data_IF_589387914457
#
_entry.id   IF_589387914457
#
_cell.length_a   1.000
_cell.length_b   1.000
_cell.length_c   1.000
_cell.angle_alpha   90.00
_cell.angle_beta   90.00
_cell.angle_gamma   90.00
#
_symmetry.space_group_name_H-M   'P 1'
#
loop_
_entity.id
_entity.type
_entity.pdbx_description
1 polymer ?
#
# COMPACT_ATOMS: atom_id res chain seq x y z
N UNK A 1 -3.90 14.43 21.52
CA UNK A 1 -2.76 14.21 22.65
C UNK A 1 -1.71 13.34 22.44
N UNK A 2 -1.67 12.48 21.80
CA UNK A 2 -0.54 11.86 21.73
C UNK A 2 0.42 12.12 20.44
N UNK A 3 0.29 12.65 19.60
CA UNK A 3 0.39 13.43 18.35
C UNK A 3 1.09 14.48 19.18
N UNK A 4 0.98 15.28 20.11
CA UNK A 4 1.24 16.61 20.64
C UNK A 4 0.66 17.95 19.63
N UNK A 5 -0.36 17.59 18.83
CA UNK A 5 -1.31 18.58 18.07
C UNK A 5 -2.53 18.83 18.18
N UNK A 6 -3.49 19.80 18.11
CA UNK A 6 -4.59 20.27 17.88
C UNK A 6 -5.51 19.72 16.56
N UNK A 7 -4.51 19.64 15.40
CA UNK A 7 -5.00 18.38 14.24
C UNK A 7 -4.46 17.87 13.75
N UNK A 8 -4.95 16.68 12.73
CA UNK A 8 -4.89 15.92 12.04
C UNK A 8 -4.87 16.16 10.77
N UNK A 9 -3.78 16.17 9.74
CA UNK A 9 -3.95 16.53 8.51
C UNK A 9 -4.23 15.54 7.43
N UNK A 10 -4.21 14.25 7.43
CA UNK A 10 -5.15 12.99 6.90
C UNK A 10 -5.69 12.29 8.24
N UNK A 11 -6.94 11.97 8.34
CA UNK A 11 -7.16 10.87 8.82
C UNK A 11 -8.28 9.80 8.69
N UNK A 12 -6.97 8.42 8.72
CA UNK A 12 -8.06 7.47 7.35
C UNK A 12 -8.85 6.76 8.06
N UNK A 13 -9.64 5.70 7.67
CA UNK A 13 -10.35 4.76 7.85
C UNK A 13 -9.82 3.71 8.05
N UNK A 14 -9.54 2.88 8.88
CA UNK A 14 -8.58 1.40 8.67
C UNK A 14 -8.74 0.05 8.30
N UNK A 15 -9.22 0.17 7.18
CA UNK A 15 -9.72 -1.08 7.05
C UNK A 15 -11.82 -1.04 7.06
N UNK A 16 -12.22 -0.88 5.79
CA UNK A 16 -14.02 -0.23 6.00
C UNK A 16 -14.52 -1.55 7.37
N UNK A 17 -15.43 -1.67 7.59
CA UNK A 17 -15.96 -1.85 8.93
C UNK A 17 -17.86 -2.33 7.70
N UNK A 18 -17.93 -3.25 7.35
CA UNK A 18 -18.73 -3.99 6.51
C UNK A 18 -20.64 -3.52 7.23
N UNK A 19 -20.16 -3.53 8.81
CA UNK A 19 -21.79 -3.52 9.47
C UNK A 19 -22.34 -2.29 9.90
N UNK A 20 -21.44 -0.90 9.58
CA UNK A 20 -21.43 0.44 9.54
C UNK A 20 -22.30 1.03 8.53
N UNK A 21 -23.14 1.41 8.60
CA UNK A 21 -23.38 2.18 7.52
C UNK A 21 -22.54 3.62 7.38
N UNK A 22 -22.54 3.78 6.26
CA UNK A 22 -21.32 4.51 5.42
C UNK A 22 -21.71 5.81 5.63
N UNK A 23 -23.25 6.79 5.73
CA UNK A 23 -23.78 7.42 6.01
C UNK A 23 -22.96 7.69 7.39
N UNK A 24 -22.58 7.20 8.54
CA UNK A 24 -23.05 7.37 9.48
C UNK A 24 -21.18 7.37 9.96
N UNK A 25 -20.66 6.57 9.32
CA UNK A 25 -19.00 7.08 9.57
C UNK A 25 -18.78 8.25 8.75
N UNK A 26 -19.45 8.45 7.22
CA UNK A 26 -19.02 10.16 7.32
C UNK A 26 -19.12 11.29 7.41
N UNK A 27 -20.21 10.74 8.36
CA UNK A 27 -20.59 12.03 9.30
C UNK A 27 -20.06 12.31 10.53
N UNK A 28 -19.74 11.32 11.19
CA UNK A 28 -18.84 11.20 12.14
C UNK A 28 -17.08 12.19 11.51
N UNK A 29 -16.91 11.65 10.91
CA UNK A 29 -15.70 12.16 9.87
C UNK A 29 -16.11 13.66 9.63
N UNK A 30 -16.85 14.25 8.86
CA UNK A 30 -17.44 15.42 8.87
C UNK A 30 -17.37 16.08 9.68
N UNK A 31 -18.25 15.72 11.04
CA UNK A 31 -18.28 16.70 12.14
C UNK A 31 -16.53 16.64 12.71
N UNK A 32 -15.72 16.22 13.26
CA UNK A 32 -14.58 16.00 12.99
C UNK A 32 -13.55 16.90 11.96
N UNK A 33 -13.70 17.59 10.97
CA UNK A 33 -13.51 18.27 9.98
C UNK A 33 -13.98 19.70 10.26
N UNK A 34 -15.30 19.42 10.71
CA UNK A 34 -16.06 20.62 10.85
C UNK A 34 -15.34 21.34 11.87
N UNK A 35 -15.14 20.72 13.14
CA UNK A 35 -14.26 20.92 14.43
C UNK A 35 -12.98 20.92 14.15
N UNK A 36 -12.14 21.65 13.51
CA UNK A 36 -10.56 21.80 12.53
C UNK A 36 -10.05 20.75 13.38
N UNK A 37 -10.59 19.65 13.61
CA UNK A 37 -9.48 18.53 14.24
C UNK A 37 -9.08 17.69 13.28
N UNK A 38 -9.15 17.21 12.42
CA UNK A 38 -9.27 16.28 10.76
C UNK A 38 -9.24 17.56 9.84
N UNK A 39 -7.96 17.58 9.06
CA UNK A 39 -7.98 18.86 7.64
C UNK A 39 -8.73 17.84 6.42
N UNK A 40 -8.11 16.36 6.07
CA UNK A 40 -8.66 15.87 5.11
C UNK A 40 -9.41 14.34 5.33
N UNK A 41 -9.88 13.55 4.98
CA UNK A 41 -10.32 12.34 5.35
C UNK A 41 -9.82 11.57 4.58
N UNK A 42 -9.77 10.12 4.36
CA UNK A 42 -9.31 9.00 3.65
C UNK A 42 -9.25 7.90 3.83
N UNK A 43 -9.51 6.73 3.03
CA UNK A 43 -9.52 5.06 3.54
C UNK A 43 -8.15 4.03 3.29
N UNK A 44 -8.11 3.70 4.10
CA UNK A 44 -7.09 2.34 3.89
C UNK A 44 -7.54 1.12 3.58
N UNK A 45 -7.30 0.00 3.00
CA UNK A 45 -7.12 -1.12 2.46
C UNK A 45 -8.91 -1.38 1.99
N UNK A 46 -9.67 -0.28 1.46
CA UNK A 46 -11.04 -0.47 1.05
C UNK A 46 -11.25 -1.33 -0.54
N UNK A 47 -11.80 -1.86 -0.87
CA UNK A 47 -12.58 -2.33 -1.87
C UNK A 47 -13.07 -1.02 -2.98
N UNK A 48 -12.82 -1.14 -3.91
CA UNK A 48 -13.01 -0.27 -5.10
C UNK A 48 -14.42 0.69 -5.17
N UNK A 49 -15.81 -0.67 -4.50
CA UNK A 49 -16.85 -0.29 -4.93
C UNK A 49 -17.41 0.47 -3.49
N UNK A 50 -16.45 0.10 -2.30
CA UNK A 50 -16.95 0.95 -0.89
C UNK A 50 -16.21 2.60 -0.86
N UNK A 51 -15.35 2.92 -1.26
CA UNK A 51 -14.50 3.64 -1.64
C UNK A 51 -15.68 4.94 -2.63
N UNK A 52 -16.57 4.33 -4.05
CA UNK A 52 -17.07 4.88 -4.81
C UNK A 52 -17.98 5.25 -4.43
N UNK A 53 -18.99 4.23 -3.15
CA UNK A 53 -20.39 4.57 -2.30
C UNK A 53 -20.12 5.17 -1.78
N UNK A 54 -18.84 5.60 -0.98
CA UNK A 54 -18.53 6.64 0.13
C UNK A 54 -18.33 8.29 -0.95
N UNK A 55 -18.07 8.46 -1.44
CA UNK A 55 -17.91 9.60 -2.55
C UNK A 55 -19.06 9.76 -2.26
N UNK A 56 -19.91 8.81 -3.26
CA UNK A 56 -21.52 8.83 -3.72
C UNK A 56 -22.45 9.91 -2.20
N UNK A 57 -21.70 9.13 -1.51
CA UNK A 57 -22.63 9.53 0.23
C UNK A 57 -22.41 10.85 0.28
N UNK A 58 -21.23 11.01 0.39
CA UNK A 58 -20.40 12.28 1.01
C UNK A 58 -20.88 13.29 -0.53
N UNK A 59 -21.15 13.33 -1.62
CA UNK A 59 -21.83 14.24 -2.31
C UNK A 59 -23.17 14.53 -2.30
N UNK A 60 -23.86 13.11 -2.05
CA UNK A 60 -25.59 13.60 -1.99
C UNK A 60 -25.86 14.17 -0.51
N UNK A 61 -24.61 14.14 0.57
CA UNK A 61 -25.54 14.20 1.74
C UNK A 61 -24.79 15.53 2.29
N UNK A 62 -23.55 16.25 1.16
CA UNK A 62 -22.99 17.09 1.63
C UNK A 62 -21.42 17.37 2.83
N UNK A 63 -21.10 16.30 2.69
CA UNK A 63 -20.22 15.59 3.84
C UNK A 63 -18.89 15.85 3.45
N UNK A 64 -17.53 15.80 4.06
CA UNK A 64 -16.42 15.79 3.68
C UNK A 64 -16.23 14.34 3.03
N UNK A 65 -15.55 14.30 2.41
CA UNK A 65 -15.09 13.43 1.03
C UNK A 65 -13.54 12.76 1.19
N UNK A 66 -13.52 11.55 1.05
CA UNK A 66 -12.50 10.80 0.91
C UNK A 66 -11.55 11.63 0.07
N UNK A 67 -10.42 11.81 0.35
CA UNK A 67 -9.45 12.37 -0.86
C UNK A 67 -8.34 11.69 -0.77
N UNK A 68 -7.91 10.38 -0.21
CA UNK A 68 -7.06 9.47 -0.03
C UNK A 68 -7.19 8.09 0.06
N UNK A 69 -6.90 7.30 -0.66
CA UNK A 69 -6.76 5.73 -0.12
C UNK A 69 -5.71 5.01 -0.26
N UNK A 70 -5.14 3.95 0.95
CA UNK A 70 -3.98 3.30 1.84
C UNK A 70 -4.53 2.38 1.48
N UNK A 71 -4.03 1.61 0.14
CA UNK A 71 -3.84 0.33 -0.18
C UNK A 71 -2.35 -0.77 -0.11
N UNK A 72 -2.33 -1.96 -0.04
CA UNK A 72 -1.25 -2.37 -0.24
C UNK A 72 -0.89 -2.17 -1.78
N UNK A 73 0.16 -1.84 -2.05
CA UNK A 73 0.83 -1.95 -3.64
C UNK A 73 2.55 -2.04 -3.51
N UNK A 74 2.73 -3.03 -4.24
CA UNK A 74 4.30 -3.70 -4.58
C UNK A 74 4.52 -4.81 -5.37
N UNK A 75 5.09 -4.89 -6.41
CA UNK A 75 5.89 -5.53 -6.93
C UNK A 75 4.89 -7.14 -7.11
N UNK A 76 5.17 -7.35 -5.76
CA UNK A 76 4.01 -8.77 -5.60
C UNK A 76 2.63 -9.25 -5.67
N UNK A 77 1.88 -8.09 -5.36
CA UNK A 77 0.46 -7.89 -5.29
C UNK A 77 0.52 -6.62 -5.52
N UNK A 78 -0.43 -6.88 -6.97
CA UNK A 78 -0.70 -5.80 -8.08
C UNK A 78 -1.75 -5.55 -8.14
N UNK A 79 -2.77 -6.25 -6.95
CA UNK A 79 -4.24 -6.05 -7.42
C UNK A 79 -5.09 -4.52 -7.63
N UNK A 80 -4.29 -4.03 -7.05
CA UNK A 80 -5.19 -2.43 -6.68
C UNK A 80 -5.32 -1.97 -8.07
N UNK A 81 -4.34 -2.72 -9.32
CA UNK A 81 -4.40 -2.11 -10.64
C UNK A 81 -5.70 -2.61 -11.48
N UNK A 82 -6.43 -3.32 -10.97
CA UNK A 82 -7.34 -3.66 -11.66
C UNK A 82 -8.71 -2.91 -11.25
N UNK A 83 -9.21 -2.04 -10.34
CA UNK A 83 -10.25 -1.38 -10.08
C UNK A 83 -9.94 0.00 -9.45
N UNK A 84 -9.43 -0.60 -7.99
CA UNK A 84 -8.74 0.69 -6.97
C UNK A 84 -8.19 1.98 -7.43
N UNK A 85 -7.09 2.05 -8.42
CA UNK A 85 -5.88 2.54 -9.37
C UNK A 85 -7.16 3.65 -10.20
N UNK A 86 -7.87 2.86 -11.41
CA UNK A 86 -8.39 3.61 -12.18
C UNK A 86 -9.53 3.98 -11.10
N UNK A 87 -10.01 3.91 -10.34
CA UNK A 87 -11.20 4.30 -9.83
C UNK A 87 -10.57 6.01 -8.97
N UNK A 88 -9.25 5.52 -7.87
CA UNK A 88 -8.62 6.71 -7.53
C UNK A 88 -8.17 7.54 -8.72
N UNK A 89 -7.72 7.36 -10.02
CA UNK A 89 -7.55 8.28 -10.56
C UNK A 89 -8.70 9.16 -11.12
N UNK A 90 -9.87 8.41 -11.58
CA UNK A 90 -11.35 8.99 -12.14
C UNK A 90 -11.23 10.02 -11.25
N UNK A 91 -11.80 9.74 -9.74
CA UNK A 91 -12.31 10.60 -9.04
C UNK A 91 -10.99 11.37 -8.46
N UNK A 92 -9.55 11.50 -8.29
CA UNK A 92 -9.31 12.11 -8.28
C UNK A 92 -8.18 12.14 -6.60
N UNK A 93 -8.11 10.80 -6.32
CA UNK A 93 -8.17 10.28 -5.35
C UNK A 93 -6.44 10.08 -4.92
N UNK A 94 -5.90 10.51 -4.09
CA UNK A 94 -4.12 10.00 -3.97
C UNK A 94 -4.39 8.96 -3.33
N UNK A 95 -3.13 8.13 -4.34
CA UNK A 95 -3.11 6.46 -3.95
C UNK A 95 -1.74 6.94 -3.02
N UNK A 96 -1.89 6.09 -1.22
CA UNK A 96 -0.66 6.43 -0.95
C UNK A 96 -0.58 4.90 -0.33
N UNK A 97 0.14 3.95 -1.25
CA UNK A 97 0.82 2.41 -0.83
C UNK A 97 1.73 1.99 0.66
N UNK A 98 0.80 1.30 1.39
CA UNK A 98 1.49 0.44 2.10
C UNK A 98 2.44 -0.89 1.78
N UNK A 99 3.54 -1.24 2.54
CA UNK A 99 4.57 -2.14 2.34
C UNK A 99 5.06 -2.57 1.27
N UNK A 100 5.47 -1.07 0.38
CA UNK A 100 6.19 -1.30 -1.19
C UNK A 100 7.55 -2.07 -1.11
N UNK A 101 8.23 -2.21 -0.19
CA UNK A 101 9.30 -3.94 0.15
C UNK A 101 8.33 -5.01 -0.03
N UNK A 102 7.11 -5.37 0.54
CA UNK A 102 6.88 -6.33 0.36
C UNK A 102 7.28 -7.51 1.61
N UNK A 103 7.77 -6.30 2.62
CA UNK A 103 8.24 -7.19 4.23
C UNK A 103 9.47 -7.34 4.16
N UNK A 104 10.35 -6.98 3.17
CA UNK A 104 11.45 -7.27 2.86
C UNK A 104 12.15 -8.12 1.46
N UNK A 105 10.89 -8.76 0.96
CA UNK A 105 11.07 -10.01 0.01
C UNK A 105 11.59 -9.23 -1.16
N UNK A 106 11.06 -7.60 -1.52
CA UNK A 106 11.77 -7.18 -2.88
C UNK A 106 13.62 -6.84 -2.23
N UNK A 107 13.27 -6.34 -1.15
CA UNK A 107 15.27 -6.06 -0.53
C UNK A 107 15.96 -7.23 -0.89
N UNK A 108 15.50 -8.61 -1.02
CA UNK A 108 16.56 -9.57 -0.85
C UNK A 108 16.75 -10.37 0.05
N UNK A 109 16.03 -9.81 1.40
CA UNK A 109 15.88 -10.31 2.50
C UNK A 109 16.04 -11.66 3.03
N UNK A 110 15.40 -12.48 2.34
CA UNK A 110 14.95 -14.04 2.32
C UNK A 110 15.25 -14.57 1.44
N UNK A 111 16.56 -15.31 1.60
CA UNK A 111 17.80 -16.17 1.00
C UNK A 111 16.64 -17.78 0.78
N UNK A 112 16.42 -18.44 -0.75
CA UNK A 112 16.13 -20.01 -1.07
C UNK A 112 16.24 -20.97 0.46
N UNK A 113 15.46 -21.24 0.89
CA UNK A 113 15.29 -22.49 1.70
C UNK A 113 16.24 -21.96 3.54
N UNK A 114 16.47 -20.26 3.54
CA UNK A 114 16.61 -20.14 4.65
C UNK A 114 15.90 -19.59 5.44
N UNK A 115 15.89 -19.47 7.00
CA UNK A 115 14.95 -19.25 7.90
C UNK A 115 14.99 -17.52 7.95
N UNK A 116 13.99 -17.30 8.34
CA UNK A 116 14.10 -15.74 8.08
C UNK A 116 14.99 -15.29 9.58
N UNK A 117 14.95 -13.77 9.24
CA UNK A 117 15.90 -13.33 10.24
C UNK A 117 15.30 -13.59 11.38
N UNK A 118 15.90 -13.54 12.88
CA UNK A 118 14.94 -12.78 14.01
C UNK A 118 14.49 -11.69 14.40
N UNK A 119 14.29 -10.22 13.80
CA UNK A 119 14.39 -9.72 13.62
C UNK A 119 12.99 -9.13 12.37
N UNK A 120 13.03 -10.27 11.24
CA UNK A 120 11.93 -10.15 10.63
C UNK A 120 10.55 -9.50 10.86
N UNK A 121 9.51 -9.46 10.29
CA UNK A 121 7.94 -9.29 10.68
C UNK A 121 7.52 -10.78 10.55
N UNK A 122 8.04 -11.55 9.98
CA UNK A 122 7.58 -12.80 10.21
C UNK A 122 7.32 -13.32 11.36
N UNK A 123 9.10 -13.59 11.94
CA UNK A 123 9.05 -14.61 13.23
C UNK A 123 8.69 -13.35 14.00
N UNK A 124 8.54 -12.22 14.25
CA UNK A 124 8.01 -11.14 15.46
C UNK A 124 6.56 -10.99 16.09
N UNK A 125 6.39 -10.92 14.67
CA UNK A 125 4.56 -11.32 14.64
C UNK A 125 3.86 -12.59 13.85
N UNK A 126 4.16 -13.63 13.07
CA UNK A 126 3.87 -14.08 12.62
C UNK A 126 2.26 -14.49 12.19
N UNK A 127 1.37 -15.54 11.99
CA UNK A 127 -0.08 -15.46 11.43
C UNK A 127 -0.09 -14.61 10.54
N UNK A 128 -1.29 -13.95 10.38
CA UNK A 128 -1.23 -12.88 8.82
C UNK A 128 0.37 -12.54 7.82
N UNK A 129 1.14 -12.41 8.86
CA UNK A 129 2.19 -11.79 8.23
C UNK A 129 3.07 -12.96 8.00
N UNK A 130 3.13 -14.34 8.36
CA UNK A 130 3.78 -15.39 7.71
C UNK A 130 3.07 -15.54 6.36
N UNK A 131 2.07 -15.57 6.88
CA UNK A 131 0.95 -16.15 4.93
C UNK A 131 1.41 -15.54 3.98
N UNK A 132 1.85 -14.22 3.97
CA UNK A 132 2.51 -13.43 3.13
C UNK A 132 3.67 -14.09 2.44
N UNK A 133 4.63 -14.33 3.34
CA UNK A 133 5.65 -14.80 2.99
C UNK A 133 5.45 -16.48 2.63
N UNK A 134 5.42 -16.66 1.08
CA UNK A 134 5.65 -18.17 0.49
C UNK A 134 6.85 -18.91 -0.32
N UNK A 135 7.09 -19.88 -0.58
CA UNK A 135 7.96 -20.07 -1.32
C UNK A 135 8.08 -19.07 -2.52
N UNK A 136 6.68 -19.36 -3.10
CA UNK A 136 6.64 -18.55 -4.49
C UNK A 136 6.82 -16.98 -4.19
N UNK A 137 6.34 -16.64 -3.34
CA UNK A 137 6.51 -14.81 -3.29
C UNK A 137 8.40 -14.44 -3.30
N UNK A 138 9.22 -15.46 -2.32
CA UNK A 138 10.14 -15.36 -2.45
C UNK A 138 11.14 -14.93 -3.23
N UNK A 139 10.74 -16.64 -3.95
CA UNK A 139 11.49 -16.98 -5.20
C UNK A 139 11.22 -15.36 -6.35
N UNK A 140 10.21 -15.31 -6.43
CA UNK A 140 9.80 -13.85 -7.21
C UNK A 140 10.74 -12.89 -6.98
N UNK A 141 10.29 -12.52 -5.43
CA UNK A 141 11.26 -11.29 -4.87
C UNK A 141 12.72 -11.36 -4.68
N UNK A 142 13.51 -12.38 -4.73
CA UNK A 142 14.85 -12.82 -4.81
C UNK A 142 15.39 -12.14 -6.32
N UNK A 143 14.35 -12.99 -7.43
CA UNK A 143 14.54 -12.35 -8.96
C UNK A 143 13.85 -11.10 -9.10
N UNK A 144 13.44 -10.21 -8.79
CA UNK A 144 13.01 -8.68 -8.62
C UNK A 144 14.57 -8.35 -8.15
N UNK A 145 15.11 -8.70 -6.57
CA UNK A 145 16.37 -8.03 -6.20
C UNK A 145 17.60 -8.40 -7.28
N UNK A 146 17.15 -9.45 -8.34
CA UNK A 146 18.53 -9.88 -8.89
C UNK A 146 18.57 -8.78 -10.21
N UNK A 147 17.01 -8.47 -10.70
CA UNK A 147 17.05 -7.60 -11.35
C UNK A 147 17.45 -6.13 -11.24
N UNK A 148 17.22 -5.74 -9.91
CA UNK A 148 17.51 -4.51 -9.45
C UNK A 148 19.50 -4.14 -9.85
N UNK A 149 19.68 -5.44 -8.79
CA UNK A 149 21.78 -5.07 -8.89
C UNK A 149 21.57 -5.52 -10.55
N UNK A 150 21.41 -5.93 -11.47
CA UNK A 150 21.74 -6.13 -12.79
C UNK A 150 21.01 -4.73 -13.93
N UNK A 151 20.73 -3.79 -13.24
CA UNK A 151 20.19 -2.26 -13.69
C UNK A 151 21.15 -1.55 -12.51
N UNK A 152 22.33 -2.31 -11.37
CA UNK A 152 22.57 -1.40 -10.93
C UNK A 152 22.32 -0.47 -9.64
N UNK A 153 21.06 -0.85 -9.14
CA UNK A 153 19.98 -0.19 -8.25
C UNK A 153 20.25 -1.27 -7.04
N UNK A 154 20.04 -0.44 -5.75
CA UNK A 154 19.68 -1.11 -4.39
C UNK A 154 18.48 -2.04 -4.90
N UNK A 155 18.59 -2.92 -4.21
CA UNK A 155 17.21 -3.90 -4.43
C UNK A 155 15.98 -3.25 -3.39
N UNK A 156 16.40 -2.36 -2.53
CA UNK A 156 15.33 -1.78 -1.51
C UNK A 156 15.08 0.00 -2.33
N UNK A 157 16.05 0.24 -2.73
CA UNK A 157 15.84 1.79 -3.80
C UNK A 157 14.77 1.06 -4.74
N UNK A 158 15.39 -0.35 -5.54
CA UNK A 158 14.37 -0.26 -6.77
C UNK A 158 12.79 -0.59 -6.53
N UNK A 159 12.83 -0.98 -5.54
CA UNK A 159 11.58 -1.48 -4.71
C UNK A 159 10.65 -0.28 -4.63
N UNK A 160 11.05 0.76 -3.72
CA UNK A 160 10.59 2.23 -3.93
C UNK A 160 10.12 2.91 -5.00
N UNK A 161 11.24 2.90 -5.92
CA UNK A 161 11.32 3.34 -6.70
C UNK A 161 10.54 2.73 -8.05
N UNK A 162 10.50 1.90 -8.26
CA UNK A 162 8.97 1.22 -8.75
C UNK A 162 7.80 1.45 -8.50
N UNK A 163 7.43 1.58 -7.10
CA UNK A 163 5.97 1.77 -6.97
C UNK A 163 5.87 3.35 -7.21
N UNK A 164 6.93 4.16 -6.83
CA UNK A 164 6.76 5.76 -7.14
C UNK A 164 6.37 6.05 -8.35
N UNK A 165 7.07 5.10 -8.73
CA UNK A 165 6.71 5.73 -10.42
C UNK A 165 5.43 4.82 -10.80
N UNK A 166 4.92 4.26 -10.16
CA UNK A 166 3.12 3.57 -11.19
C UNK A 166 1.92 4.40 -11.42
N UNK A 167 1.98 4.57 -12.60
CA UNK A 167 0.85 6.28 -12.51
C UNK A 167 -0.02 5.57 -11.56
N UNK A 168 -0.80 7.15 -11.01
CA UNK A 168 -1.41 6.91 -9.93
C UNK A 168 -1.27 7.08 -8.93
N UNK A 169 -0.01 6.66 -8.03
CA UNK A 169 0.39 7.00 -7.07
C UNK A 169 1.21 8.65 -6.91
N UNK A 170 0.76 8.29 -5.51
CA UNK A 170 1.06 9.75 -4.63
C UNK A 170 2.18 9.80 -3.52
N UNK A 171 2.74 8.96 -3.03
CA UNK A 171 3.42 8.81 -2.58
C UNK A 171 3.63 7.26 -1.63
N UNK A 172 4.26 6.37 -1.93
CA UNK A 172 4.60 5.12 -1.47
C UNK A 172 5.22 5.72 0.35
N UNK A 173 4.91 4.43 0.53
CA UNK A 173 5.29 4.69 2.46
C UNK A 173 6.32 3.80 2.91
N UNK A 174 7.10 4.22 3.40
CA UNK A 174 8.69 3.75 3.53
C UNK A 174 8.78 3.47 4.90
N UNK A 175 9.04 2.43 5.43
CA UNK A 175 9.30 1.89 6.88
C UNK A 175 11.19 1.53 7.57
N UNK A 176 11.30 2.46 7.53
CA UNK A 176 13.00 2.41 8.20
C UNK A 176 13.02 2.27 10.07
N UNK A 177 14.20 1.25 9.87
CA UNK A 177 14.09 1.24 11.48
C UNK A 177 15.72 1.79 11.68
N UNK A 178 16.64 2.04 10.83
CA UNK A 178 17.94 3.04 10.74
C UNK A 178 18.12 4.14 10.09
N UNK A 179 19.03 5.07 10.46
CA UNK A 179 19.44 6.19 9.53
C UNK A 179 19.63 6.05 8.32
N UNK A 180 21.10 4.59 8.18
CA UNK A 180 21.30 4.30 6.74
C UNK A 180 20.40 3.78 5.64
N UNK A 181 19.30 3.22 6.43
CA UNK A 181 18.02 2.91 5.81
C UNK A 181 17.55 3.87 5.04
N UNK A 182 17.41 4.84 5.71
CA UNK A 182 16.61 6.25 5.35
C UNK A 182 17.82 7.11 4.16
N UNK A 183 19.03 7.26 4.65
CA UNK A 183 20.15 7.54 3.65
C UNK A 183 20.29 6.74 2.34
N UNK A 184 20.17 5.38 2.86
CA UNK A 184 20.13 4.67 0.74
C UNK A 184 19.27 5.09 0.43
N UNK A 185 17.52 4.90 0.59
CA UNK A 185 16.62 5.35 0.46
C UNK A 185 15.77 6.96 -0.08
N UNK A 186 16.86 8.20 0.48
CA UNK A 186 16.47 9.54 0.04
C UNK A 186 16.28 9.70 -1.58
N UNK A 187 17.70 9.26 -1.99
CA UNK A 187 18.27 9.19 -3.67
C UNK A 187 17.23 8.84 -4.63
N UNK A 188 16.08 7.82 -4.04
CA UNK A 188 15.14 7.74 -4.86
C UNK A 188 14.07 8.90 -5.59
N UNK A 189 13.93 9.52 -4.28
CA UNK A 189 13.26 11.00 -5.03
C UNK A 189 13.02 11.37 -5.94
N UNK A 190 14.71 11.56 -6.38
CA UNK A 190 14.86 12.08 -7.85
C UNK A 190 15.29 11.17 -9.07
N UNK A 191 15.24 10.00 -8.34
CA UNK A 191 15.28 8.75 -9.44
C UNK A 191 13.92 8.51 -10.23
N UNK A 192 14.47 8.23 -11.91
CA UNK A 192 13.38 7.38 -12.77
C UNK A 192 13.73 6.12 -13.03
N UNK A 193 12.55 5.10 -13.03
CA UNK A 193 12.31 4.09 -13.43
C UNK A 193 12.59 4.05 -14.52
N UNK A 194 13.60 3.00 -15.07
CA UNK A 194 13.54 2.93 -16.81
C UNK A 194 12.87 2.04 -17.51
N UNK A 195 12.12 2.25 -18.83
CA UNK A 195 11.43 1.62 -19.16
C UNK A 195 11.43 0.00 -19.14
N UNK A 196 12.73 -0.31 -19.56
CA UNK A 196 13.53 -1.47 -19.61
C UNK A 196 13.02 -2.39 -18.15
N UNK A 197 13.49 -1.73 -17.19
CA UNK A 197 13.22 -2.16 -15.24
C UNK A 197 11.55 -2.36 -15.67
N UNK A 198 10.69 -1.76 -15.85
CA UNK A 198 9.48 -1.43 -15.69
C UNK A 198 9.34 -2.84 -16.36
N UNK A 199 9.05 -2.78 -17.97
CA UNK A 199 8.85 -3.98 -18.63
C UNK A 199 9.51 -5.54 -18.37
N UNK A 200 10.61 -5.47 -17.81
CA UNK A 200 11.15 -6.90 -16.91
C UNK A 200 10.35 -6.86 -14.86
N UNK A 201 10.02 -6.04 -15.00
CA UNK A 201 8.76 -6.10 -13.29
C UNK A 201 7.12 -6.54 -13.99
N UNK A 202 6.84 -6.04 -14.84
CA UNK A 202 5.43 -6.33 -15.80
C UNK A 202 5.82 -8.56 -16.44
N UNK A 203 6.74 -8.37 -17.15
CA UNK A 203 7.20 -9.96 -17.40
C UNK A 203 7.34 -10.62 -15.80
N UNK A 204 7.79 -10.44 -14.79
CA UNK A 204 8.06 -10.72 -13.61
C UNK A 204 6.86 -10.66 -12.96
N UNK A 205 5.83 -10.09 -12.76
CA UNK A 205 4.36 -10.29 -12.37
C UNK A 205 3.69 -9.37 -13.07
N UNK A 206 2.52 -9.79 -13.86
CA UNK A 206 1.74 -9.45 -14.90
C UNK A 206 1.05 -8.36 -13.86
N UNK A 207 0.79 -6.92 -14.62
CA UNK A 207 -0.06 -6.03 -14.24
C UNK A 207 -1.44 -6.51 -13.72
N UNK A 208 -2.04 -6.20 -12.55
CA UNK A 208 -3.43 -6.69 -11.73
C UNK A 208 -3.16 -8.07 -10.83
N UNK A 209 -2.43 -8.63 -10.97
CA UNK A 209 -1.85 -10.11 -10.70
C UNK A 209 -1.29 -10.22 -9.18
N UNK A 210 -1.09 -11.04 -8.51
CA UNK A 210 -0.52 -11.11 -7.13
C UNK A 210 -0.26 -12.35 -6.81
N UNK A 211 1.04 -12.58 -6.17
CA UNK A 211 1.74 -13.64 -5.70
C UNK A 211 2.16 -13.54 -4.43
N UNK A 212 1.73 -12.74 -3.88
CA UNK A 212 1.38 -12.74 -2.24
C UNK A 212 0.12 -12.16 -1.77
N UNK A 213 -0.59 -12.19 -0.54
CA UNK A 213 -1.37 -11.79 -0.52
C UNK A 213 -1.38 -11.10 0.76
N UNK A 214 -1.18 -9.46 -0.09
CA UNK A 214 -1.28 -8.70 1.53
C UNK A 214 -2.86 -7.68 2.15
N UNK A 215 -3.41 -8.28 0.98
CA UNK A 215 -5.01 -8.22 1.42
C UNK A 215 -5.42 -9.37 2.07
N UNK A 216 -4.53 -10.23 3.09
CA UNK A 216 -4.83 -11.18 3.82
C UNK A 216 -5.58 -10.31 5.25
N UNK A 217 -5.58 -9.23 5.76
CA UNK A 217 -6.00 -8.17 7.04
C UNK A 217 -7.34 -7.94 6.67
N UNK A 218 -7.92 -7.83 5.12
CA UNK A 218 -8.78 -7.30 5.20
C UNK A 218 -10.18 -8.06 4.91
N UNK A 219 -11.11 -7.57 5.81
CA UNK A 219 -12.50 -8.68 6.10
C UNK A 219 -13.35 -8.93 4.74
N UNK A 220 -12.81 -7.62 3.95
CA UNK A 220 -14.18 -7.89 2.76
C UNK A 220 -13.61 -8.89 1.99
N UNK A 221 -12.05 -9.08 1.83
CA UNK A 221 -11.90 -10.20 1.00
C UNK A 221 -11.68 -11.54 1.11
N UNK A 222 -12.40 -11.95 2.14
CA UNK A 222 -12.63 -13.29 2.60
C UNK A 222 -14.45 -13.38 2.98
N UNK A 223 -15.26 -12.51 2.30
CA UNK A 223 -16.55 -12.59 2.92
C UNK A 223 -16.99 -13.97 1.99
N UNK A 224 -17.48 -14.74 2.55
CA UNK A 224 -18.56 -15.37 2.40
C UNK A 224 -19.64 -15.38 1.73
N UNK A 225 -20.15 -15.45 -0.01
CA UNK A 225 -21.27 -15.43 0.05
C UNK A 225 -22.39 -16.04 0.35
N UNK A 226 -23.86 -15.60 1.23
CA UNK A 226 -24.63 -16.07 2.15
C UNK A 226 -25.65 -16.38 0.94
#
# INVERSE_FOLDING_TARGET
RRLQTDYIDLYQTHRPDMEIPLDETLGALDDLVRQGKVRYIGSSTAPAWHVTEALWVSQRQHLARFVSEQSPYNLLDRRIENELMPMCQRHGLGVIPWSPLAMGMLAGRYADGAAPDADSRVVLRGGIYAERVTPRAVEVGNRFAQLARDSSLDPAQAAILWVKDQPGITAPIIGVRTLAQLENLLPVMEMKLSEELRAACDLLVPPGSAVANFFNSAPWMKQTLV
#
